data_IF_104170619323
#
_entry.id   IF_104170619323
#
_cell.length_a   1.000
_cell.length_b   1.000
_cell.length_c   1.000
_cell.angle_alpha   90.00
_cell.angle_beta   90.00
_cell.angle_gamma   90.00
#
_symmetry.space_group_name_H-M   'P 1'
#
loop_
_entity.id
_entity.type
_entity.pdbx_description
1 polymer ?
#
# COMPACT_ATOMS: atom_id res chain seq x y z
N UNK A 1 -12.04 15.15 -15.81
CA UNK A 1 -11.55 14.40 -16.73
C UNK A 1 -10.11 14.11 -16.67
N UNK A 2 -9.63 12.74 -16.36
CA UNK A 2 -8.28 12.73 -16.69
C UNK A 2 -7.84 12.73 -17.74
N UNK A 3 -6.78 13.39 -18.06
CA UNK A 3 -5.97 13.30 -19.64
C UNK A 3 -5.35 11.94 -19.60
N UNK A 4 -5.19 11.44 -20.89
CA UNK A 4 -4.68 10.09 -21.61
C UNK A 4 -3.33 9.82 -20.67
N UNK A 5 -2.30 10.46 -20.27
CA UNK A 5 -1.69 10.45 -20.04
C UNK A 5 -1.41 9.51 -18.37
N UNK A 6 -2.42 10.62 -17.62
CA UNK A 6 -2.51 10.35 -16.27
C UNK A 6 -3.45 8.85 -16.05
N UNK A 7 -3.81 8.44 -17.15
CA UNK A 7 -5.32 7.51 -17.04
C UNK A 7 -4.32 5.99 -16.46
N UNK A 8 -2.79 6.39 -17.14
CA UNK A 8 -1.65 5.34 -17.40
C UNK A 8 -1.55 4.41 -15.33
N UNK A 9 -1.96 5.79 -14.45
CA UNK A 9 -1.73 5.46 -12.81
C UNK A 9 -2.83 5.78 -12.24
N UNK A 10 -3.75 6.05 -13.19
CA UNK A 10 -5.16 6.54 -12.10
C UNK A 10 -6.48 5.70 -12.70
N UNK A 11 -7.19 4.68 -11.65
CA UNK A 11 -8.36 3.87 -12.74
C UNK A 11 -9.49 4.84 -12.95
N UNK A 12 -9.72 5.79 -13.16
CA UNK A 12 -10.89 7.05 -13.00
C UNK A 12 -10.88 7.78 -12.04
N UNK A 13 -11.95 8.38 -11.89
CA UNK A 13 -12.52 9.73 -11.12
C UNK A 13 -13.62 9.38 -10.04
N UNK A 14 -14.23 8.03 -10.51
CA UNK A 14 -15.19 7.45 -9.33
C UNK A 14 -14.70 5.97 -9.34
N UNK A 15 -15.51 5.23 -7.99
CA UNK A 15 -15.03 3.75 -7.75
C UNK A 15 -15.65 3.05 -8.85
N UNK A 16 -16.60 3.72 -9.62
CA UNK A 16 -17.15 2.66 -10.40
C UNK A 16 -16.21 2.15 -11.37
N UNK A 17 -15.51 3.51 -11.95
CA UNK A 17 -14.82 3.30 -13.10
C UNK A 17 -13.46 2.27 -12.51
N UNK A 18 -13.06 3.07 -11.21
CA UNK A 18 -11.50 1.77 -10.71
C UNK A 18 -12.34 0.31 -10.82
N UNK A 19 -13.46 0.26 -10.32
CA UNK A 19 -13.93 -1.34 -10.14
C UNK A 19 -13.50 -2.24 -11.35
N UNK A 20 -14.25 -1.03 -12.31
CA UNK A 20 -14.27 -1.67 -13.84
C UNK A 20 -12.72 -1.84 -14.47
N UNK A 21 -11.73 -1.36 -13.69
CA UNK A 21 -10.17 -1.63 -14.04
C UNK A 21 -10.03 -2.36 -13.43
N UNK A 22 -10.46 -3.16 -11.99
CA UNK A 22 -10.14 -4.05 -11.36
C UNK A 22 -10.82 -5.10 -12.06
N UNK A 23 -12.42 -5.27 -12.42
CA UNK A 23 -12.99 -6.43 -13.01
C UNK A 23 -11.97 -6.54 -14.12
N UNK A 24 -11.24 -6.18 -15.32
CA UNK A 24 -10.34 -6.50 -16.15
C UNK A 24 -8.86 -7.28 -15.57
N UNK A 25 -8.51 -7.00 -14.27
CA UNK A 25 -7.55 -7.73 -13.53
C UNK A 25 -7.68 -8.72 -13.20
N UNK A 26 -8.64 -8.80 -12.44
CA UNK A 26 -9.56 -9.93 -12.20
C UNK A 26 -9.03 -10.87 -13.43
N UNK A 27 -9.72 -10.72 -14.42
CA UNK A 27 -9.89 -11.32 -15.50
C UNK A 27 -8.56 -12.60 -15.76
N UNK A 28 -7.32 -11.13 -15.46
CA UNK A 28 -5.64 -11.75 -15.49
C UNK A 28 -5.34 -12.20 -14.21
N UNK A 29 -6.37 -12.95 -13.31
CA UNK A 29 -5.49 -13.57 -12.24
C UNK A 29 -4.97 -11.83 -10.94
N UNK A 30 -5.00 -10.52 -11.32
CA UNK A 30 -4.56 -9.84 -10.10
C UNK A 30 -5.66 -9.46 -9.83
N UNK A 31 -5.21 -9.34 -7.98
CA UNK A 31 -6.76 -8.44 -7.48
C UNK A 31 -6.11 -7.10 -7.62
N UNK A 32 -7.64 -6.13 -7.26
CA UNK A 32 -7.25 -4.67 -6.93
C UNK A 32 -6.98 -4.42 -5.20
N UNK A 33 -6.28 -3.10 -4.88
CA UNK A 33 -6.07 -2.75 -3.97
C UNK A 33 -6.85 -1.16 -4.05
N UNK A 34 -8.13 -0.70 -3.54
CA UNK A 34 -8.88 0.72 -4.21
C UNK A 34 -8.49 1.85 -3.37
N UNK A 35 -7.70 2.86 -3.68
CA UNK A 35 -6.96 3.79 -2.73
C UNK A 35 -8.35 5.22 -3.31
N UNK A 36 -8.54 5.52 -2.76
CA UNK A 36 -9.55 6.76 -2.84
C UNK A 36 -8.11 8.07 -2.35
N UNK A 37 -8.24 8.67 -3.45
CA UNK A 37 -7.15 9.56 -3.86
C UNK A 37 -7.60 11.10 -3.39
N UNK A 38 -7.08 11.56 -1.66
CA UNK A 38 -7.20 12.31 -0.93
C UNK A 38 -5.81 12.32 0.31
N UNK A 39 -5.49 13.47 0.80
CA UNK A 39 -4.60 13.30 2.03
C UNK A 39 -5.05 15.31 2.85
N UNK A 40 -5.01 14.89 3.64
CA UNK A 40 -4.19 16.16 5.04
C UNK A 40 -5.43 17.24 4.82
N UNK A 41 -6.56 16.43 5.11
CA UNK A 41 -8.02 17.12 5.43
C UNK A 41 -7.98 17.54 7.11
N UNK A 42 -8.00 19.08 6.78
CA UNK A 42 -8.28 19.84 8.40
C UNK A 42 -10.32 20.09 8.26
N UNK A 43 -10.70 19.66 7.78
CA UNK A 43 -12.33 19.49 7.70
C UNK A 43 -12.79 18.50 8.26
N UNK A 44 -13.91 18.24 8.91
CA UNK A 44 -14.21 16.83 9.32
C UNK A 44 -15.33 16.75 8.65
N UNK A 45 -15.97 17.39 7.51
CA UNK A 45 -16.72 17.45 6.59
C UNK A 45 -16.23 16.70 5.52
N UNK A 46 -15.26 17.06 5.09
CA UNK A 46 -14.64 16.33 4.07
C UNK A 46 -14.00 15.07 4.75
N UNK A 47 -13.48 14.77 5.73
CA UNK A 47 -12.76 13.65 6.24
C UNK A 47 -13.92 12.58 6.07
N UNK A 48 -15.03 12.79 6.50
CA UNK A 48 -16.50 12.05 6.72
C UNK A 48 -17.17 11.94 5.56
N UNK A 49 -16.67 12.58 4.72
CA UNK A 49 -17.24 12.52 3.22
C UNK A 49 -16.16 11.10 2.39
N UNK A 50 -15.23 11.11 2.31
CA UNK A 50 -14.15 10.20 1.84
C UNK A 50 -14.19 9.04 3.13
N UNK A 51 -15.11 9.18 3.98
CA UNK A 51 -15.01 7.47 4.77
C UNK A 51 -16.48 7.34 4.08
N UNK A 52 -17.50 7.95 4.03
CA UNK A 52 -18.07 7.39 3.11
C UNK A 52 -18.26 6.88 2.18
N UNK A 53 -17.28 7.47 1.24
CA UNK A 53 -17.45 6.75 0.26
C UNK A 53 -16.67 5.36 -0.05
N UNK A 54 -15.74 5.31 0.85
CA UNK A 54 -14.79 3.87 0.99
C UNK A 54 -16.13 3.19 1.73
N UNK A 55 -16.95 3.52 2.51
CA UNK A 55 -18.17 2.49 2.78
C UNK A 55 -18.71 2.12 1.94
N UNK A 56 -19.23 3.20 1.10
CA UNK A 56 -20.03 2.46 -0.52
C UNK A 56 -19.00 1.89 -1.46
N UNK A 57 -17.80 2.14 -1.68
CA UNK A 57 -16.77 1.19 -1.89
C UNK A 57 -16.40 0.06 -1.59
N UNK A 58 -16.59 -0.36 -0.85
CA UNK A 58 -16.65 -1.61 0.33
C UNK A 58 -18.07 -2.11 -0.09
N UNK A 59 -19.44 -1.88 0.15
CA UNK A 59 -20.57 -2.15 -0.09
C UNK A 59 -20.47 -2.46 -2.04
N UNK A 60 -20.16 -2.12 -2.72
CA UNK A 60 -20.14 -2.37 -4.27
C UNK A 60 -19.18 -3.39 -4.27
N UNK A 61 -18.01 -3.91 -3.95
CA UNK A 61 -17.10 -4.56 -3.61
C UNK A 61 -17.82 -6.10 -3.39
N UNK A 62 -18.71 -6.05 -2.43
CA UNK A 62 -18.99 -7.31 -2.34
C UNK A 62 -20.30 -7.55 -3.67
N UNK A 63 -21.12 -6.93 -3.58
CA UNK A 63 -22.15 -6.43 -4.45
C UNK A 63 -21.85 -6.98 -5.55
N UNK A 64 -20.46 -6.59 -6.32
CA UNK A 64 -20.30 -7.22 -7.68
C UNK A 64 -19.48 -8.72 -7.51
N UNK A 65 -19.19 -8.80 -6.19
CA UNK A 65 -17.97 -9.99 -6.15
C UNK A 65 -16.87 -9.95 -6.90
N UNK A 66 -16.32 -8.60 -6.89
CA UNK A 66 -15.18 -8.36 -7.30
C UNK A 66 -13.65 -8.23 -6.24
N UNK A 67 -12.84 -9.45 -6.92
CA UNK A 67 -11.17 -9.47 -5.99
C UNK A 67 -10.96 -8.43 -6.21
N UNK A 68 -11.68 -7.97 -4.99
CA UNK A 68 -10.56 -6.28 -4.51
C UNK A 68 -10.59 -6.23 -2.66
N UNK A 69 -9.21 -5.27 -2.33
CA UNK A 69 -9.37 -4.88 -1.16
C UNK A 69 -9.52 -3.24 -0.97
N UNK A 70 -9.66 -2.28 -0.20
CA UNK A 70 -9.78 -1.04 0.32
C UNK A 70 -8.39 -0.44 1.10
N UNK A 71 -7.72 0.39 0.64
CA UNK A 71 -6.65 1.01 1.44
C UNK A 71 -6.71 2.32 1.72
N UNK A 72 -6.62 2.52 2.70
CA UNK A 72 -7.42 4.09 3.36
C UNK A 72 -6.42 4.77 4.11
N UNK A 73 -5.93 6.29 3.69
CA UNK A 73 -4.73 7.20 4.70
C UNK A 73 -5.23 7.97 5.86
N UNK A 74 -5.07 7.73 7.11
CA UNK A 74 -4.86 8.01 8.43
C UNK A 74 -5.54 9.90 8.05
N UNK A 75 -4.62 10.26 7.32
CA UNK A 75 -4.57 11.96 7.03
C UNK A 75 -5.75 12.26 6.26
N UNK A 76 -6.44 11.28 5.30
CA UNK A 76 -7.48 11.28 4.56
C UNK A 76 -8.56 11.43 5.32
N UNK A 77 -8.79 10.78 6.24
CA UNK A 77 -10.14 10.51 7.22
C UNK A 77 -10.11 10.73 8.71
N UNK A 78 -9.34 12.18 8.69
CA UNK A 78 -9.36 12.86 9.83
C UNK A 78 -8.28 12.82 10.63
N UNK A 79 -7.04 12.00 10.21
CA UNK A 79 -6.03 11.69 11.28
C UNK A 79 -5.83 13.05 12.30
N UNK A 80 -5.79 14.31 11.79
CA UNK A 80 -5.52 15.94 11.96
C UNK A 80 -6.79 16.57 13.03
N UNK A 81 -7.82 15.83 12.65
CA UNK A 81 -9.15 16.09 13.57
C UNK A 81 -9.35 15.12 14.84
N UNK A 82 -9.47 16.19 15.98
CA UNK A 82 -9.73 15.18 16.75
C UNK A 82 -10.67 14.23 16.96
N UNK A 83 -10.20 12.86 17.12
CA UNK A 83 -11.40 11.66 17.05
C UNK A 83 -11.83 10.98 15.91
N UNK A 84 -11.71 12.28 14.92
CA UNK A 84 -11.90 11.75 13.84
C UNK A 84 -11.18 10.41 12.85
N UNK A 85 -9.85 10.30 13.06
CA UNK A 85 -9.35 9.23 12.23
C UNK A 85 -10.01 7.84 13.22
N UNK A 86 -9.74 7.98 14.06
CA UNK A 86 -10.34 6.38 15.11
C UNK A 86 -11.72 6.25 14.53
N UNK A 87 -12.57 7.11 14.65
CA UNK A 87 -14.50 7.44 14.29
C UNK A 87 -14.73 6.42 13.01
N UNK A 88 -13.44 7.15 11.92
CA UNK A 88 -13.62 6.98 10.43
C UNK A 88 -13.33 5.76 10.12
N UNK A 89 -12.00 5.08 10.69
CA UNK A 89 -11.54 4.04 10.34
C UNK A 89 -12.52 2.61 11.19
N UNK A 90 -13.04 3.31 12.34
CA UNK A 90 -13.96 2.07 12.54
C UNK A 90 -15.04 1.71 11.79
N UNK A 91 -15.75 2.98 11.53
CA UNK A 91 -16.78 3.12 10.58
C UNK A 91 -16.76 1.96 9.41
N UNK A 92 -15.37 2.61 8.22
CA UNK A 92 -15.41 1.81 7.78
C UNK A 92 -14.78 0.10 7.58
N UNK A 93 -14.26 -0.15 8.53
CA UNK A 93 -13.64 -1.25 8.98
C UNK A 93 -15.23 -2.10 9.80
N UNK A 94 -15.60 -1.52 10.27
CA UNK A 94 -17.20 -1.98 10.68
C UNK A 94 -18.20 -2.19 9.31
N UNK A 95 -18.10 -1.51 8.06
CA UNK A 95 -19.13 -1.83 7.22
C UNK A 95 -18.11 -2.78 6.03
N UNK A 96 -16.81 -2.95 6.02
CA UNK A 96 -16.16 -3.70 5.02
C UNK A 96 -16.34 -5.03 5.55
N UNK A 97 -16.89 -5.80 3.96
CA UNK A 97 -16.53 -7.45 3.98
C UNK A 97 -15.45 -7.74 3.31
N UNK A 98 -14.54 -6.59 2.92
CA UNK A 98 -13.16 -6.86 1.94
C UNK A 98 -12.22 -6.55 2.97
N UNK A 99 -11.34 -6.91 2.52
CA UNK A 99 -9.88 -6.39 3.38
C UNK A 99 -9.78 -4.98 3.64
N UNK A 100 -8.87 -4.42 4.88
CA UNK A 100 -8.94 -3.06 4.68
C UNK A 100 -7.47 -2.84 4.77
N UNK A 101 -6.49 -2.18 4.20
CA UNK A 101 -5.09 -1.84 4.65
C UNK A 101 -5.22 -0.36 5.01
N UNK A 102 -4.20 -0.16 6.06
CA UNK A 102 -4.19 1.07 6.29
C UNK A 102 -2.79 1.57 6.03
N UNK A 103 -2.64 2.70 5.43
CA UNK A 103 -1.40 3.25 4.50
C UNK A 103 -0.59 3.59 5.82
N UNK A 104 0.80 3.56 5.71
CA UNK A 104 2.08 4.35 6.52
C UNK A 104 1.83 6.12 5.64
N UNK A 105 1.85 6.88 6.47
CA UNK A 105 2.37 8.45 5.93
C UNK A 105 3.82 8.38 7.02
N UNK A 106 3.72 10.00 7.07
CA UNK A 106 5.64 10.19 7.37
C UNK A 106 5.60 9.73 8.74
N UNK A 107 6.69 10.18 9.03
CA UNK A 107 7.83 9.22 10.37
C UNK A 107 6.34 9.72 12.08
N UNK A 108 5.97 10.62 11.76
CA UNK A 108 5.27 11.50 13.03
C UNK A 108 4.32 10.75 12.98
N UNK A 109 3.32 10.06 11.80
CA UNK A 109 2.08 9.68 12.49
C UNK A 109 2.45 7.76 12.18
N UNK A 110 3.55 7.53 12.54
CA UNK A 110 3.46 6.31 13.01
C UNK A 110 2.98 5.34 13.89
N UNK A 111 3.23 6.13 15.31
CA UNK A 111 2.58 5.45 16.44
C UNK A 111 1.39 5.26 16.19
N UNK A 112 0.34 6.32 16.01
CA UNK A 112 -0.80 6.40 16.02
C UNK A 112 -1.38 5.89 14.66
N UNK A 113 -0.66 5.05 13.60
CA UNK A 113 -1.03 4.26 12.47
C UNK A 113 -1.16 2.62 13.09
N UNK A 114 -0.42 2.22 13.67
CA UNK A 114 0.27 1.03 14.80
C UNK A 114 -0.50 0.98 15.68
N UNK A 115 -0.82 1.78 16.63
CA UNK A 115 -1.82 1.88 17.42
C UNK A 115 -3.34 1.38 16.91
N UNK A 116 -3.50 1.81 15.84
CA UNK A 116 -5.37 1.65 15.42
C UNK A 116 -5.22 0.67 14.37
N UNK A 117 -4.07 0.08 13.93
CA UNK A 117 -3.56 -1.42 13.35
C UNK A 117 -3.90 -2.55 14.18
N UNK A 118 -3.29 -2.24 15.14
CA UNK A 118 -3.51 -3.42 16.59
C UNK A 118 -4.64 -3.46 17.37
N UNK A 119 -5.60 -2.13 17.50
CA UNK A 119 -7.07 -1.88 17.60
C UNK A 119 -7.70 -2.86 16.66
N UNK A 120 -7.84 -2.93 15.98
CA UNK A 120 -8.48 -3.16 14.52
C UNK A 120 -8.35 -5.00 14.13
N UNK A 121 -6.88 -4.76 14.23
CA UNK A 121 -6.57 -6.54 13.85
C UNK A 121 -6.82 -7.47 14.78
N UNK A 122 -6.96 -6.96 16.12
CA UNK A 122 -7.97 -7.53 17.05
C UNK A 122 -8.81 -8.09 16.91
N UNK A 123 -9.52 -6.97 16.83
CA UNK A 123 -11.09 -6.96 17.04
C UNK A 123 -11.77 -7.33 15.53
N UNK A 124 -11.00 -7.72 14.43
CA UNK A 124 -11.87 -8.11 13.47
C UNK A 124 -10.73 -9.88 13.20
N UNK A 125 -10.32 -10.17 13.70
CA UNK A 125 -9.23 -11.48 13.97
C UNK A 125 -8.29 -11.71 12.48
N UNK A 126 -7.81 -10.33 12.44
CA UNK A 126 -6.61 -9.88 10.76
C UNK A 126 -7.48 -9.71 9.85
N UNK A 127 -8.94 -9.18 9.33
CA UNK A 127 -9.31 -8.85 8.37
C UNK A 127 -9.15 -7.37 8.18
N UNK A 128 -7.74 -6.78 8.71
CA UNK A 128 -6.60 -5.84 8.48
C UNK A 128 -5.53 -6.24 8.09
N UNK A 129 -5.00 -4.52 7.56
CA UNK A 129 -3.58 -4.90 7.50
C UNK A 129 -3.15 -3.49 7.38
N UNK A 130 -1.58 -3.09 7.38
CA UNK A 130 -0.87 -1.67 7.65
C UNK A 130 0.59 -1.79 7.01
N UNK A 131 0.56 -0.36 6.37
CA UNK A 131 2.16 -0.41 5.26
C UNK A 131 3.30 -0.27 6.42
N UNK A 132 4.50 -0.74 6.29
CA UNK A 132 5.70 -0.24 7.35
C UNK A 132 6.56 0.24 6.32
N UNK A 133 7.56 1.35 6.45
CA UNK A 133 8.62 1.74 5.40
C UNK A 133 9.84 1.40 6.09
N UNK A 134 10.31 0.57 5.50
CA UNK A 134 12.12 -0.28 5.48
C UNK A 134 12.83 1.05 5.54
N UNK A 135 13.02 1.92 4.95
CA UNK A 135 13.70 3.17 5.21
C UNK A 135 13.56 3.49 7.26
N UNK A 136 12.31 3.57 7.56
CA UNK A 136 12.92 3.97 9.13
C UNK A 136 13.46 2.83 10.13
N UNK A 137 14.36 3.64 10.71
CA UNK A 137 15.29 3.01 11.85
C UNK A 137 14.33 1.83 12.93
N UNK A 138 13.20 2.36 12.76
CA UNK A 138 12.28 1.98 13.97
C UNK A 138 11.97 0.28 13.24
N UNK A 139 11.64 0.44 12.00
CA UNK A 139 10.77 -0.58 11.43
C UNK A 139 11.16 -1.94 11.60
N UNK A 140 12.59 -2.40 12.57
CA UNK A 140 12.73 -3.64 12.69
C UNK A 140 12.16 -3.72 14.49
N UNK A 141 11.85 -2.66 15.11
CA UNK A 141 11.11 -2.89 16.34
C UNK A 141 9.58 -3.28 16.05
N UNK A 142 8.94 -2.17 14.95
CA UNK A 142 8.08 -2.06 14.91
C UNK A 142 7.24 -3.39 14.25
N UNK A 143 8.26 -4.15 13.25
CA UNK A 143 8.27 -5.92 13.25
C UNK A 143 8.04 -6.53 14.07
N UNK A 144 8.80 -6.44 15.28
CA UNK A 144 8.87 -7.15 16.24
C UNK A 144 7.57 -7.56 16.74
N UNK A 145 6.98 -6.38 17.12
CA UNK A 145 5.36 -5.63 17.62
C UNK A 145 4.46 -6.53 16.82
N UNK A 146 4.16 -5.95 15.15
CA UNK A 146 3.40 -6.89 14.12
C UNK A 146 3.55 -8.39 14.28
N UNK A 147 4.61 -9.16 14.42
CA UNK A 147 4.52 -10.62 14.20
C UNK A 147 3.55 -11.23 15.48
N UNK A 148 3.74 -10.53 16.64
CA UNK A 148 2.32 -10.87 18.05
C UNK A 148 0.87 -11.00 17.35
N UNK A 149 0.44 -10.01 16.09
CA UNK A 149 -0.77 -9.60 16.21
C UNK A 149 -1.51 -10.32 14.52
N UNK A 150 -2.54 -10.50 14.73
CA UNK A 150 -3.48 -11.15 13.61
C UNK A 150 -3.50 -9.95 12.59
N UNK A 151 -3.51 -10.31 10.93
CA UNK A 151 -4.02 -9.49 10.28
C UNK A 151 -2.40 -9.54 9.03
N UNK A 152 -2.15 -8.57 7.98
CA UNK A 152 -1.31 -8.57 7.32
C UNK A 152 -0.42 -7.17 7.20
N UNK A 153 0.97 -7.23 6.76
CA UNK A 153 1.93 -6.74 7.23
C UNK A 153 2.81 -6.14 5.67
N UNK A 154 2.32 -4.70 5.07
CA UNK A 154 2.89 -4.38 3.71
C UNK A 154 4.19 -3.87 4.03
N UNK A 155 5.36 -4.55 3.79
CA UNK A 155 6.21 -3.63 3.64
C UNK A 155 6.64 -2.46 2.27
N UNK A 156 6.90 -1.59 2.59
CA UNK A 156 7.55 -0.79 1.49
C UNK A 156 8.87 -0.04 1.67
N UNK A 157 9.58 0.42 0.60
CA UNK A 157 11.00 1.36 1.00
C UNK A 157 10.64 2.40 1.66
N UNK A 158 9.99 2.80 1.47
CA UNK A 158 9.57 4.01 2.07
C UNK A 158 9.70 5.54 0.78
N UNK A 159 8.48 5.91 1.21
CA UNK A 159 8.12 7.24 0.27
C UNK A 159 8.78 8.62 0.76
N UNK A 160 8.86 8.94 1.77
CA UNK A 160 9.11 10.37 2.84
C UNK A 160 10.01 10.44 2.37
N UNK A 161 10.54 11.46 2.06
CA UNK A 161 12.10 12.06 2.11
C UNK A 161 12.22 12.49 3.95
N UNK A 162 12.25 11.18 4.81
CA UNK A 162 12.67 11.39 6.21
C UNK A 162 13.60 12.18 6.52
N UNK A 163 14.19 12.89 7.78
CA UNK A 163 15.44 12.70 8.51
C UNK A 163 16.44 11.80 8.56
N UNK A 164 17.83 12.07 8.20
CA UNK A 164 18.82 11.46 8.42
C UNK A 164 19.13 10.51 9.81
N UNK A 165 18.67 11.08 10.86
CA UNK A 165 18.57 10.47 12.17
C UNK A 165 18.02 9.67 12.39
N UNK A 166 16.90 9.71 11.33
CA UNK A 166 15.83 8.81 12.01
C UNK A 166 15.48 7.39 10.92
N UNK A 167 16.25 7.73 9.82
CA UNK A 167 15.56 7.07 8.17
C UNK A 167 17.19 7.06 8.14
N UNK A 168 16.89 5.32 7.12
CA UNK A 168 18.31 5.24 5.90
C UNK A 168 17.94 5.98 4.84
N UNK A 169 19.12 6.37 4.51
CA UNK A 169 19.39 7.24 2.95
C UNK A 169 20.03 6.45 1.91
N UNK A 170 19.94 6.37 0.52
CA UNK A 170 20.55 5.94 -0.68
C UNK A 170 19.79 4.57 -0.90
N UNK A 171 19.56 4.43 -2.35
CA UNK A 171 19.16 3.24 -2.31
C UNK A 171 20.24 1.76 -1.77
N UNK A 172 21.24 1.82 -2.14
CA UNK A 172 22.19 0.50 -1.52
C UNK A 172 21.82 0.01 -0.27
N UNK A 173 21.39 1.33 0.96
CA UNK A 173 21.20 0.73 1.82
C UNK A 173 19.95 0.64 2.58
N UNK A 174 19.26 1.25 1.72
CA UNK A 174 17.49 0.71 1.85
C UNK A 174 17.40 -0.20 1.05
N UNK A 175 17.73 -1.13 0.11
CA UNK A 175 17.37 -2.22 -0.11
C UNK A 175 18.35 -3.29 0.81
N UNK A 176 19.19 -2.96 1.64
CA UNK A 176 19.98 -4.00 2.42
C UNK A 176 18.77 -4.24 3.48
N UNK A 177 18.43 -3.25 4.03
CA UNK A 177 17.70 -3.37 5.47
C UNK A 177 16.46 -3.79 4.68
N UNK A 178 15.82 -3.70 3.55
CA UNK A 178 14.35 -4.21 2.95
C UNK A 178 14.76 -5.66 3.11
N UNK A 179 15.91 -6.33 3.01
CA UNK A 179 15.71 -7.69 2.34
C UNK A 179 16.60 -8.23 3.79
N UNK A 180 16.86 -7.23 4.74
CA UNK A 180 17.27 -8.10 6.27
C UNK A 180 15.23 -7.63 6.85
N UNK A 181 14.43 -7.12 6.67
CA UNK A 181 13.31 -6.83 7.11
C UNK A 181 12.35 -7.81 6.44
N UNK A 182 12.37 -8.54 4.96
CA UNK A 182 12.27 -9.33 4.28
C UNK A 182 12.43 -10.52 5.41
N UNK A 183 13.42 -11.14 5.48
CA UNK A 183 14.08 -12.27 6.06
C UNK A 183 13.54 -12.74 7.25
N UNK A 184 13.57 -11.45 8.23
CA UNK A 184 12.77 -11.26 9.67
C UNK A 184 11.44 -11.61 9.49
N UNK A 185 10.64 -11.01 8.68
CA UNK A 185 8.99 -11.58 8.19
C UNK A 185 8.91 -13.10 7.91
N UNK A 186 9.65 -13.54 7.26
CA UNK A 186 9.55 -15.15 6.78
C UNK A 186 10.11 -15.80 7.81
N UNK A 187 11.02 -15.26 8.79
CA UNK A 187 11.24 -16.24 9.93
C UNK A 187 10.30 -15.89 11.27
N UNK A 188 9.68 -15.02 11.26
CA UNK A 188 8.82 -14.79 12.66
C UNK A 188 7.21 -14.31 12.45
N UNK A 189 6.50 -14.43 11.04
CA UNK A 189 5.53 -14.57 11.19
C UNK A 189 4.72 -15.56 10.34
N UNK A 190 3.72 -15.81 10.82
CA UNK A 190 3.21 -17.67 10.12
C UNK A 190 2.11 -17.33 8.79
N UNK A 191 2.13 -15.99 8.45
CA UNK A 191 1.61 -15.63 7.29
C UNK A 191 1.26 -13.98 7.07
N UNK A 192 0.66 -13.64 6.37
CA UNK A 192 0.36 -11.87 6.31
C UNK A 192 1.47 -11.46 5.83
N UNK A 193 2.26 -11.77 4.93
CA UNK A 193 3.41 -10.71 4.28
C UNK A 193 3.04 -10.58 3.37
N UNK A 194 3.00 -8.78 2.55
CA UNK A 194 2.92 -8.52 1.83
C UNK A 194 3.86 -7.63 0.92
N UNK A 195 4.78 -8.17 0.58
CA UNK A 195 5.94 -7.44 -0.25
C UNK A 195 5.57 -6.04 -1.75
N UNK A 196 5.37 -5.18 -0.75
CA UNK A 196 5.22 -3.72 -1.87
C UNK A 196 6.46 -3.20 -2.14
N UNK A 197 6.16 -3.49 -3.13
CA UNK A 197 8.24 -3.41 -4.46
C UNK A 197 7.61 -3.80 -6.09
N UNK A 198 8.08 -2.61 -7.02
CA UNK A 198 8.65 -3.09 -7.92
C UNK A 198 9.79 -3.47 -8.10
N UNK A 199 10.81 -3.73 -7.50
CA UNK A 199 12.43 -4.28 -7.71
C UNK A 199 12.42 -5.37 -8.21
N UNK A 200 12.96 -6.29 -9.18
CA UNK A 200 12.82 -7.68 -9.41
C UNK A 200 13.60 -8.29 -8.32
N UNK A 201 14.95 -7.56 -8.03
CA UNK A 201 15.67 -8.57 -6.96
C UNK A 201 15.14 -8.31 -5.62
N UNK A 202 13.94 -7.59 -4.88
CA UNK A 202 13.22 -7.49 -4.10
C UNK A 202 12.56 -8.64 -4.02
N UNK A 203 11.53 -9.23 -5.24
CA UNK A 203 10.58 -9.92 -5.37
C UNK A 203 11.31 -11.41 -5.68
N UNK A 204 12.49 -11.71 -6.08
CA UNK A 204 13.15 -12.56 -6.43
C UNK A 204 13.69 -13.17 -4.82
N UNK A 205 13.94 -12.16 -4.50
CA UNK A 205 14.16 -12.33 -2.59
C UNK A 205 13.37 -12.91 -1.90
N UNK A 206 12.17 -12.06 -1.92
CA UNK A 206 10.80 -12.76 -1.52
C UNK A 206 10.39 -14.36 -1.89
N UNK A 207 10.85 -14.21 -3.56
CA UNK A 207 10.48 -16.10 -3.67
C UNK A 207 11.57 -17.32 -3.22
N UNK A 208 12.90 -16.95 -2.98
CA UNK A 208 13.66 -17.32 -2.20
C UNK A 208 13.70 -17.79 -0.59
N UNK A 209 13.10 -16.71 0.10
CA UNK A 209 12.64 -17.01 1.61
C UNK A 209 11.31 -17.08 1.50
N UNK A 210 10.61 -17.25 0.49
CA UNK A 210 9.39 -17.85 0.44
C UNK A 210 9.56 -20.27 0.42
N UNK A 211 10.43 -19.72 -0.62
CA UNK A 211 11.26 -21.40 -0.86
C UNK A 211 11.88 -21.84 0.77
N UNK A 212 12.34 -21.45 1.52
CA UNK A 212 13.27 -21.46 2.30
C UNK A 212 12.13 -21.78 3.65
N UNK A 213 11.53 -21.20 3.88
CA UNK A 213 10.42 -20.86 5.05
C UNK A 213 9.15 -21.45 5.05
N UNK A 214 8.91 -21.37 3.83
CA UNK A 214 7.41 -21.78 3.62
C UNK A 214 6.35 -20.64 4.05
N UNK A 215 6.54 -19.36 4.28
CA UNK A 215 5.49 -18.70 4.77
C UNK A 215 4.77 -17.99 3.98
N UNK A 216 3.90 -18.15 3.63
CA UNK A 216 2.81 -17.62 2.44
C UNK A 216 3.37 -16.07 2.41
N UNK A 217 3.18 -15.41 1.38
CA UNK A 217 2.98 -14.37 1.04
C UNK A 217 2.11 -13.44 -0.78
N UNK A 218 2.36 -12.15 -0.08
CA UNK A 218 1.48 -11.52 -1.67
C UNK A 218 2.25 -10.59 -2.29
N UNK A 219 2.55 -10.02 -3.57
CA UNK A 219 3.25 -8.80 -4.37
C UNK A 219 2.48 -8.12 -4.24
N UNK A 220 2.78 -6.92 -4.04
CA UNK A 220 1.57 -5.40 -4.33
C UNK A 220 2.38 -4.56 -5.22
N UNK A 221 2.10 -4.28 -6.14
CA UNK A 221 2.68 -3.38 -7.08
C UNK A 221 1.64 -2.03 -7.52
N UNK A 222 1.93 -1.09 -7.77
CA UNK A 222 1.17 0.42 -8.46
C UNK A 222 0.64 0.02 -9.99
N UNK A 223 -0.89 0.47 -10.27
CA UNK A 223 -1.22 0.85 -11.77
C UNK A 223 0.07 1.22 -12.39
N UNK A 224 0.04 1.02 -13.84
CA UNK A 224 0.48 1.88 -14.96
C UNK A 224 2.70 1.40 -14.32
N UNK A 225 3.13 0.33 -13.58
CA UNK A 225 4.23 -0.11 -13.11
C UNK A 225 4.36 -1.71 -13.72
N UNK A 226 5.13 -1.62 -14.69
CA UNK A 226 5.46 -2.98 -14.78
C UNK A 226 4.11 -4.06 -14.99
N UNK A 227 3.49 -3.20 -15.76
CA UNK A 227 1.91 -4.34 -15.78
C UNK A 227 2.17 -5.62 -16.33
N UNK A 228 3.07 -6.03 -17.30
CA UNK A 228 3.24 -7.16 -17.60
C UNK A 228 3.93 -8.38 -16.76
N UNK A 229 4.66 -7.70 -15.89
CA UNK A 229 5.46 -8.65 -14.59
C UNK A 229 4.70 -8.79 -13.52
N UNK A 230 3.44 -7.79 -13.79
CA UNK A 230 2.93 -8.06 -12.79
C UNK A 230 1.44 -9.18 -13.03
N UNK A 231 0.95 -9.60 -14.37
CA UNK A 231 0.51 -10.79 -14.93
C UNK A 231 1.59 -11.71 -14.57
N UNK A 232 2.48 -11.64 -15.62
CA UNK A 232 3.43 -12.81 -15.07
C UNK A 232 3.56 -13.71 -14.26
N UNK A 233 3.72 -12.56 -12.86
CA UNK A 233 4.12 -13.06 -11.45
C UNK A 233 2.49 -13.77 -10.91
N UNK A 234 1.54 -13.40 -11.22
CA UNK A 234 -0.13 -13.80 -10.67
C UNK A 234 -0.31 -15.26 -11.16
N UNK A 235 0.82 -15.66 -12.05
CA UNK A 235 0.64 -17.61 -12.35
C UNK A 235 1.19 -18.01 -11.10
N UNK A 236 2.30 -17.46 -10.17
CA UNK A 236 2.84 -17.84 -9.17
C UNK A 236 2.96 -17.65 -7.28
N UNK A 237 2.32 -16.14 -7.85
CA UNK A 237 2.33 -15.74 -6.33
C UNK A 237 0.89 -15.12 -6.37
N UNK A 238 -0.04 -14.86 -5.22
CA UNK A 238 -1.07 -13.98 -5.39
C UNK A 238 -0.28 -12.30 -5.87
N UNK A 239 -0.88 -11.71 -6.47
CA UNK A 239 -0.47 -9.93 -7.11
C UNK A 239 -1.93 -9.54 -6.79
N UNK A 240 -1.74 -8.22 -6.40
CA UNK A 240 -2.32 -7.04 -5.99
C UNK A 240 -1.97 -6.00 -6.64
N UNK A 241 -2.60 -5.16 -7.86
CA UNK A 241 -2.33 -3.98 -8.04
C UNK A 241 -3.11 -3.15 -6.85
N UNK A 242 -2.25 -2.03 -6.70
CA UNK A 242 -2.67 -0.80 -5.95
C UNK A 242 -3.79 0.29 -7.03
N UNK A 243 -4.90 0.55 -6.58
CA UNK A 243 -5.19 1.12 -8.06
C UNK A 243 -6.09 2.43 -7.60
N UNK A 244 -5.22 3.58 -7.58
CA UNK A 244 -5.31 4.75 -7.11
C UNK A 244 -6.68 5.63 -7.99
N UNK A 245 -7.73 6.03 -7.55
CA UNK A 245 -8.68 6.78 -8.23
C UNK A 245 -9.42 7.87 -7.37
N UNK A 246 -10.16 9.13 -8.43
CA UNK A 246 -11.16 10.24 -7.41
C UNK A 246 -9.91 11.18 -8.54
N UNK A 247 -10.54 12.37 -7.87
CA UNK A 247 -10.27 13.88 -8.73
C UNK A 247 -9.23 14.29 -8.16
N UNK A 248 -9.06 14.17 -7.21
CA UNK A 248 -7.78 14.64 -6.98
C UNK A 248 -6.50 13.76 -7.28
N UNK A 249 -6.82 13.78 -8.22
CA UNK A 249 -5.39 12.79 -9.44
C UNK A 249 -4.26 13.43 -8.98
N UNK A 250 -4.03 14.94 -9.11
CA UNK A 250 -2.93 15.89 -9.57
C UNK A 250 -1.90 15.74 -8.85
N UNK A 251 -2.04 15.59 -7.70
CA UNK A 251 -0.91 15.35 -6.76
C UNK A 251 0.20 14.26 -6.76
N UNK A 252 -1.10 13.10 -7.23
CA UNK A 252 -0.58 11.51 -7.04
C UNK A 252 0.08 11.73 -8.40
N UNK A 253 0.04 11.66 -9.42
CA UNK A 253 0.01 11.95 -11.05
C UNK A 253 1.61 12.49 -11.00
N UNK A 254 1.94 13.79 -10.68
CA UNK A 254 2.97 14.69 -10.67
C UNK A 254 3.82 13.99 -9.75
N UNK A 255 3.35 13.37 -8.51
CA UNK A 255 4.74 12.30 -7.74
C UNK A 255 5.18 11.49 -8.68
N UNK A 256 4.41 10.89 -9.60
CA UNK A 256 4.61 9.29 -10.10
C UNK A 256 5.40 10.05 -11.91
N UNK A 257 5.27 11.24 -11.83
CA UNK A 257 6.16 11.30 -13.15
C UNK A 257 7.52 11.96 -12.83
N UNK A 258 7.48 12.48 -11.40
CA UNK A 258 8.98 12.93 -10.93
C UNK A 258 9.69 11.67 -10.58
N UNK A 259 9.14 10.99 -10.04
CA UNK A 259 9.92 9.20 -9.93
C UNK A 259 10.75 9.07 -11.23
N UNK A 260 9.73 8.60 -12.04
CA UNK A 260 10.02 8.42 -13.55
C UNK A 260 11.33 9.43 -14.21
N UNK A 261 11.35 10.45 -14.21
CA UNK A 261 12.10 11.72 -14.13
C UNK A 261 13.25 11.12 -13.30
N UNK A 262 13.72 10.97 -11.93
CA UNK A 262 14.67 10.41 -11.37
C UNK A 262 15.43 9.06 -11.70
N UNK A 263 14.32 7.94 -11.70
CA UNK A 263 14.73 7.27 -12.54
C UNK A 263 15.75 6.57 -13.84
N UNK A 264 14.54 7.42 -14.82
CA UNK A 264 15.29 7.61 -16.22
C UNK A 264 16.88 8.50 -16.32
N UNK A 265 16.80 9.70 -15.24
CA UNK A 265 18.21 10.76 -15.21
C UNK A 265 18.96 9.28 -14.65
N UNK A 266 18.89 8.35 -13.44
CA UNK A 266 19.75 7.68 -12.82
C UNK A 266 20.35 6.91 -13.96
N UNK A 267 19.33 5.92 -14.76
CA UNK A 267 19.49 4.99 -15.62
C UNK A 267 20.55 5.59 -16.71
N UNK A 268 20.05 6.93 -17.22
CA UNK A 268 21.37 7.68 -18.32
C UNK A 268 22.53 7.69 -17.35
N UNK A 269 22.30 8.37 -16.30
CA UNK A 269 23.82 8.70 -15.49
C UNK A 269 24.32 7.50 -15.36
N UNK A 270 23.64 6.17 -15.17
CA UNK A 270 25.02 4.90 -15.04
C UNK A 270 25.21 3.85 -16.65
N UNK A 271 24.69 4.56 -17.34
CA UNK A 271 25.10 4.46 -19.19
C UNK A 271 26.26 5.18 -19.56
N UNK A 272 26.25 7.19 -19.28
CA UNK A 272 27.03 7.78 -19.59
C UNK A 272 28.29 8.08 -18.73
N UNK A 273 28.13 7.22 -17.20
CA UNK A 273 29.05 7.68 -16.20
C UNK A 273 30.27 6.84 -15.94
N UNK A 274 30.97 7.22 -17.05
CA UNK A 274 32.28 7.21 -15.94
C UNK A 274 33.04 8.41 -15.82
#
# INVERSE_FOLDING_TARGET
MIPPIANNFVAGETYSEALNHVDELNVRGVSGILNLLGEHYDEREAADADADEYIALAEEIERRNTDACISVKPSQIGLEIDGAFQENLARIVDAANCFVWIDMEDHTTTDVTLDAFEEHARATDGNVGVCVQANLKRTGSDLQRLAELPGKVRLVKGAYDEPGEIAHKGKVTVDAVYRDHLEYMFQAFDDGIAVGSHDPAMIEHAQHLHEEYGTPYEVQMLTGVRESAQFDLANDVPVYQYVPYGTKWFSYFYRRLRERKSNALFAARAILGN
#
